data_IF_311962911012
#
_entry.id   IF_311962911012
#
_cell.length_a   1.000
_cell.length_b   1.000
_cell.length_c   1.000
_cell.angle_alpha   90.00
_cell.angle_beta   90.00
_cell.angle_gamma   90.00
#
_symmetry.space_group_name_H-M   'P 1'
#
loop_
_entity.id
_entity.type
_entity.pdbx_description
1 polymer ?
#
# COMPACT_ATOMS: atom_id res chain seq x y z
N UNK A 1 -9.31 -21.30 25.38
CA UNK A 1 -7.59 -21.64 25.19
C UNK A 1 -7.00 -22.74 25.64
N UNK A 2 -6.44 -24.05 25.22
CA UNK A 2 -6.33 -25.17 25.24
C UNK A 2 -4.33 -24.15 25.29
N UNK A 3 -3.36 -25.00 25.89
CA UNK A 3 -2.25 -24.28 26.19
C UNK A 3 -1.42 -24.67 25.25
N UNK A 4 -1.20 -23.73 24.62
CA UNK A 4 -0.10 -23.75 23.06
C UNK A 4 1.22 -23.42 23.69
N UNK A 5 2.12 -23.47 25.05
CA UNK A 5 3.29 -23.42 25.25
C UNK A 5 4.08 -24.24 25.18
N UNK A 6 3.85 -25.68 24.45
CA UNK A 6 4.63 -26.80 24.04
C UNK A 6 5.05 -26.15 22.61
N UNK A 7 4.43 -25.72 21.46
CA UNK A 7 4.93 -25.34 19.95
C UNK A 7 5.73 -24.01 19.63
N UNK A 8 5.89 -23.07 20.51
CA UNK A 8 6.39 -22.00 20.56
C UNK A 8 8.09 -22.33 20.15
N UNK A 9 8.50 -23.32 20.24
CA UNK A 9 10.16 -22.98 20.18
C UNK A 9 10.81 -23.22 18.49
N UNK A 10 9.65 -23.55 17.92
CA UNK A 10 10.67 -24.33 16.49
C UNK A 10 9.89 -23.79 15.79
N UNK A 11 8.98 -22.71 15.35
CA UNK A 11 8.15 -21.72 14.07
C UNK A 11 8.89 -21.06 13.30
N UNK A 12 9.90 -20.56 14.13
CA UNK A 12 11.23 -19.03 13.79
C UNK A 12 12.39 -19.16 13.33
N UNK A 13 12.76 -20.11 13.00
CA UNK A 13 14.28 -20.28 13.08
C UNK A 13 14.97 -20.64 12.06
N UNK A 14 14.17 -20.86 10.81
CA UNK A 14 14.96 -20.53 9.66
C UNK A 14 15.43 -18.71 9.31
N UNK A 15 16.67 -18.99 8.66
CA UNK A 15 17.29 -17.68 8.01
C UNK A 15 16.32 -17.05 6.73
N UNK A 16 15.98 -15.89 6.84
CA UNK A 16 14.74 -15.86 5.32
C UNK A 16 15.09 -16.16 4.34
N UNK A 17 14.68 -16.54 3.53
CA UNK A 17 14.95 -17.47 2.22
C UNK A 17 14.36 -16.28 0.73
N UNK A 18 15.38 -16.12 -0.31
CA UNK A 18 15.14 -15.22 -1.30
C UNK A 18 15.49 -15.79 -2.51
N UNK A 19 16.08 -16.92 -2.40
CA UNK A 19 16.47 -17.77 -3.21
C UNK A 19 15.76 -17.20 -4.89
N UNK A 20 14.41 -17.18 -4.84
CA UNK A 20 13.26 -17.29 -5.69
C UNK A 20 13.30 -15.94 -6.35
N UNK A 21 13.55 -15.11 -6.12
CA UNK A 21 12.95 -13.64 -6.19
C UNK A 21 13.63 -13.10 -7.81
N UNK A 22 14.20 -13.65 -8.31
CA UNK A 22 14.76 -13.71 -9.75
C UNK A 22 13.07 -14.22 -10.57
N UNK A 23 11.98 -15.20 -10.23
CA UNK A 23 10.90 -15.71 -10.69
C UNK A 23 9.82 -14.21 -10.24
N UNK A 24 9.84 -13.85 -9.10
CA UNK A 24 8.97 -12.64 -8.57
C UNK A 24 9.05 -11.35 -9.44
N UNK A 25 10.47 -11.43 -9.92
CA UNK A 25 11.02 -10.22 -10.84
C UNK A 25 10.53 -10.33 -12.10
N UNK A 26 10.86 -11.34 -12.41
CA UNK A 26 10.26 -12.24 -14.24
C UNK A 26 8.57 -11.88 -14.46
N UNK A 27 7.52 -12.38 -12.91
CA UNK A 27 6.14 -11.94 -12.57
C UNK A 27 5.90 -10.84 -12.90
N UNK A 28 6.43 -9.76 -12.37
CA UNK A 28 6.31 -8.17 -12.49
C UNK A 28 6.68 -7.63 -14.21
N UNK A 29 7.52 -8.01 -14.41
CA UNK A 29 8.10 -7.99 -15.89
C UNK A 29 7.12 -8.09 -16.69
N UNK A 30 6.72 -9.16 -17.05
CA UNK A 30 5.94 -9.85 -17.79
C UNK A 30 4.04 -9.31 -17.49
N UNK A 31 3.91 -9.13 -16.57
CA UNK A 31 2.31 -7.89 -16.01
C UNK A 31 2.81 -6.69 -16.39
N UNK A 32 4.17 -5.93 -16.17
CA UNK A 32 4.08 -4.78 -16.58
C UNK A 32 4.30 -4.72 -18.42
N UNK A 33 4.73 -5.50 -19.13
CA UNK A 33 4.51 -5.47 -20.67
C UNK A 33 3.41 -6.06 -21.25
N UNK A 34 2.43 -6.37 -20.13
CA UNK A 34 1.04 -7.41 -20.97
C UNK A 34 0.07 -5.81 -20.77
N UNK A 35 -0.47 -5.37 -21.78
CA UNK A 35 -1.12 -4.47 -22.00
C UNK A 35 -2.60 -4.73 -22.04
N UNK A 36 -3.07 -4.90 -20.75
CA UNK A 36 -4.50 -5.48 -20.47
C UNK A 36 -5.40 -4.31 -20.08
N UNK A 37 -6.64 -3.38 -20.85
CA UNK A 37 -6.67 -2.52 -20.67
C UNK A 37 -8.07 -2.91 -19.45
N UNK A 38 -8.21 -1.57 -18.78
CA UNK A 38 -9.42 -1.31 -17.96
C UNK A 38 -10.35 -1.34 -18.69
N UNK A 39 -11.80 -1.10 -17.75
CA UNK A 39 -12.98 -0.76 -18.58
C UNK A 39 -12.89 0.85 -19.12
N UNK A 40 -13.59 1.17 -19.74
CA UNK A 40 -13.35 2.46 -20.77
C UNK A 40 -13.82 3.44 -19.92
N UNK A 41 -13.21 4.62 -19.84
CA UNK A 41 -13.96 6.00 -19.46
C UNK A 41 -15.19 6.34 -20.10
N UNK A 42 -16.31 6.80 -19.20
CA UNK A 42 -17.33 7.07 -20.45
C UNK A 42 -17.13 8.67 -20.28
N UNK A 43 -17.07 8.97 -21.75
CA UNK A 43 -17.01 10.65 -21.82
C UNK A 43 -17.98 11.00 -22.42
N UNK A 44 -19.12 10.99 -22.45
CA UNK A 44 -20.53 11.32 -22.06
C UNK A 44 -21.08 11.84 -20.80
N UNK A 45 -21.30 12.56 -20.93
CA UNK A 45 -22.25 12.91 -19.81
C UNK A 45 -23.77 12.02 -19.07
N UNK A 46 -24.31 11.90 -20.17
CA UNK A 46 -25.80 11.45 -20.00
C UNK A 46 -25.36 9.57 -20.12
N UNK A 47 -24.12 9.14 -20.81
CA UNK A 47 -24.04 7.93 -20.39
C UNK A 47 -23.97 7.64 -18.93
N UNK A 48 -22.86 8.31 -18.51
CA UNK A 48 -21.97 8.01 -16.97
C UNK A 48 -23.04 8.12 -16.00
N UNK A 49 -24.11 9.10 -16.25
CA UNK A 49 -25.04 9.42 -15.19
C UNK A 49 -26.20 8.53 -15.40
N UNK A 50 -26.11 8.04 -16.41
CA UNK A 50 -27.04 6.59 -16.65
C UNK A 50 -26.76 5.58 -16.04
N UNK A 51 -25.23 5.18 -16.37
CA UNK A 51 -24.87 4.35 -15.71
C UNK A 51 -24.82 4.22 -14.04
N UNK A 52 -24.21 5.06 -13.74
CA UNK A 52 -24.52 5.33 -12.35
C UNK A 52 -25.60 5.29 -11.64
N UNK A 53 -26.75 5.78 -12.10
CA UNK A 53 -28.18 5.73 -11.53
C UNK A 53 -28.65 3.87 -11.36
N UNK A 54 -28.30 2.92 -12.37
CA UNK A 54 -28.56 2.07 -12.46
C UNK A 54 -27.57 0.77 -10.92
N UNK A 55 -26.90 1.87 -10.10
CA UNK A 55 -26.07 1.65 -9.43
C UNK A 55 -25.86 1.90 -8.30
N UNK A 56 -26.87 2.92 -7.87
CA UNK A 56 -27.12 3.46 -6.81
C UNK A 56 -27.24 2.45 -5.33
N UNK A 57 -27.93 1.65 -5.00
CA UNK A 57 -28.64 0.69 -4.26
C UNK A 57 -27.51 -0.65 -4.34
N UNK A 58 -26.42 -0.56 -5.41
CA UNK A 58 -25.32 -1.57 -5.21
C UNK A 58 -24.06 -1.70 -4.45
N UNK A 59 -24.04 -0.45 -3.96
CA UNK A 59 -22.65 -0.35 -3.03
C UNK A 59 -23.35 -0.31 -1.74
N UNK A 60 -22.39 -1.05 -1.00
CA UNK A 60 -22.67 -0.92 0.66
C UNK A 60 -23.11 0.58 1.53
N UNK A 61 -24.11 0.55 2.35
CA UNK A 61 -24.37 1.81 3.04
C UNK A 61 -23.27 2.97 3.17
N UNK A 62 -21.63 2.55 3.33
CA UNK A 62 -20.70 3.25 3.93
C UNK A 62 -20.48 4.05 2.63
N UNK A 63 -19.84 3.56 1.36
CA UNK A 63 -19.63 3.98 0.02
C UNK A 63 -21.08 5.23 -0.31
N UNK A 64 -22.05 4.53 -0.35
CA UNK A 64 -23.38 5.01 -1.07
C UNK A 64 -23.18 6.04 -0.16
N UNK A 65 -22.89 6.75 1.06
CA UNK A 65 -23.39 7.93 1.18
C UNK A 65 -22.16 8.68 1.78
N UNK A 66 -20.87 8.00 1.21
CA UNK A 66 -19.60 9.05 1.30
C UNK A 66 -18.96 9.06 -0.01
N UNK A 67 -19.41 8.46 -1.01
CA UNK A 67 -18.82 8.27 -2.44
C UNK A 67 -19.95 8.28 -3.12
N UNK A 68 -20.64 7.14 -3.18
CA UNK A 68 -22.00 7.67 -4.62
C UNK A 68 -22.47 8.85 -4.51
N UNK A 69 -23.00 9.44 -3.52
CA UNK A 69 -24.24 10.27 -3.36
C UNK A 69 -23.38 11.78 -3.28
N UNK A 70 -22.24 12.06 -2.62
CA UNK A 70 -21.87 13.45 -2.83
C UNK A 70 -21.95 13.43 -4.40
N UNK A 71 -20.83 11.98 -4.66
CA UNK A 71 -20.04 11.88 -6.49
C UNK A 71 -21.67 12.24 -7.23
N UNK A 72 -22.29 12.06 -7.12
CA UNK A 72 -23.90 12.17 -8.03
C UNK A 72 -24.31 13.67 -8.36
N UNK A 73 -24.42 14.22 -6.49
CA UNK A 73 -25.06 15.65 -6.41
C UNK A 73 -23.73 16.45 -6.89
N UNK A 74 -21.96 16.24 -7.24
CA UNK A 74 -21.47 17.39 -7.69
C UNK A 74 -21.95 17.07 -9.42
N UNK A 75 -21.97 15.74 -9.84
CA UNK A 75 -22.08 15.65 -11.32
C UNK A 75 -23.20 16.59 -11.47
N UNK A 76 -24.48 16.29 -10.93
CA UNK A 76 -25.30 17.14 -11.42
C UNK A 76 -25.54 18.78 -11.15
N UNK A 77 -24.56 19.28 -10.19
CA UNK A 77 -24.16 20.42 -10.16
C UNK A 77 -23.75 21.34 -11.48
N UNK A 78 -22.44 20.10 -11.67
CA UNK A 78 -21.58 20.73 -12.93
C UNK A 78 -22.46 20.52 -14.40
N UNK A 79 -23.49 19.66 -14.13
CA UNK A 79 -24.11 19.54 -15.39
C UNK A 79 -23.13 18.99 -16.92
N UNK A 80 -23.75 18.85 -17.77
CA UNK A 80 -23.37 18.36 -19.40
C UNK A 80 -22.47 19.15 -20.01
N UNK A 81 -22.54 20.49 -19.70
CA UNK A 81 -21.19 21.83 -19.73
C UNK A 81 -20.01 21.30 -19.39
N UNK A 82 -20.34 21.43 -17.51
CA UNK A 82 -19.24 21.43 -16.81
C UNK A 82 -18.29 20.20 -17.02
N UNK A 83 -19.02 18.71 -16.83
CA UNK A 83 -18.94 17.62 -17.54
C UNK A 83 -17.33 17.87 -18.73
N UNK A 84 -17.92 18.45 -19.94
CA UNK A 84 -17.55 18.35 -20.95
C UNK A 84 -16.42 19.30 -21.08
N UNK A 85 -16.43 20.19 -20.31
CA UNK A 85 -15.54 21.75 -19.92
C UNK A 85 -14.16 21.07 -19.40
N UNK A 86 -14.50 20.17 -18.01
CA UNK A 86 -13.67 19.18 -17.23
C UNK A 86 -12.99 18.49 -18.60
N UNK A 87 -13.42 17.36 -19.31
CA UNK A 87 -12.80 16.62 -20.01
C UNK A 87 -11.43 17.52 -20.94
N UNK A 88 -12.34 18.57 -22.02
CA UNK A 88 -11.39 19.18 -22.63
C UNK A 88 -10.45 20.10 -22.52
N UNK A 89 -10.37 20.63 -20.90
CA UNK A 89 -9.30 21.15 -20.32
C UNK A 89 -8.27 20.20 -19.50
N UNK A 90 -8.84 18.74 -19.70
CA UNK A 90 -7.54 17.52 -19.22
C UNK A 90 -7.50 17.00 -20.24
N UNK A 91 -7.19 16.92 -21.10
CA UNK A 91 -7.29 15.73 -22.34
C UNK A 91 -6.34 14.87 -22.06
N UNK A 92 -5.53 14.77 -21.63
CA UNK A 92 -4.75 14.01 -20.60
C UNK A 92 -4.71 13.01 -19.87
N UNK A 93 -6.26 13.46 -18.90
CA UNK A 93 -6.76 12.74 -17.92
C UNK A 93 -5.77 12.78 -16.42
N UNK A 94 -4.74 13.49 -16.72
CA UNK A 94 -3.62 13.51 -15.55
C UNK A 94 -3.68 14.64 -14.17
N UNK A 95 -5.05 14.85 -14.26
CA UNK A 95 -5.41 15.98 -13.48
C UNK A 95 -7.35 15.68 -13.36
N UNK A 96 -7.75 16.69 -13.10
CA UNK A 96 -9.73 17.25 -12.72
C UNK A 96 -10.35 16.03 -13.57
N UNK A 97 -9.98 15.31 -14.79
CA UNK A 97 -10.77 14.77 -15.42
C UNK A 97 -10.09 13.53 -15.20
N UNK A 98 -9.24 13.52 -15.04
CA UNK A 98 -8.50 11.70 -14.28
C UNK A 98 -9.61 11.55 -13.22
N UNK A 99 -8.99 12.50 -11.97
CA UNK A 99 -9.65 12.36 -10.90
C UNK A 99 -11.31 11.89 -10.86
N UNK A 100 -11.65 12.59 -11.56
CA UNK A 100 -13.84 12.36 -12.34
C UNK A 100 -13.64 11.10 -12.17
N UNK A 101 -13.08 10.79 -13.25
CA UNK A 101 -13.39 9.65 -14.09
C UNK A 101 -12.95 8.38 -13.27
N UNK A 102 -11.83 8.45 -12.29
CA UNK A 102 -11.41 7.68 -11.86
C UNK A 102 -11.91 7.54 -10.53
N UNK A 103 -12.94 8.35 -10.14
CA UNK A 103 -13.70 8.09 -8.83
C UNK A 103 -15.00 7.78 -9.60
N UNK A 104 -15.74 8.06 -10.69
CA UNK A 104 -16.63 7.30 -11.78
C UNK A 104 -16.29 5.53 -11.40
N UNK A 105 -15.17 5.46 -12.18
CA UNK A 105 -14.88 3.87 -12.58
C UNK A 105 -14.97 3.07 -11.25
N UNK A 106 -14.44 3.26 -10.33
CA UNK A 106 -14.42 2.92 -8.89
C UNK A 106 -15.81 2.82 -8.46
N UNK A 107 -16.87 3.64 -8.57
CA UNK A 107 -18.32 2.98 -8.37
C UNK A 107 -18.69 2.15 -9.68
N UNK A 108 -17.97 2.78 -11.08
CA UNK A 108 -18.92 0.96 -11.93
C UNK A 108 -18.44 0.24 -11.72
N UNK A 109 -17.31 -0.20 -11.63
CA UNK A 109 -16.69 -1.68 -11.41
C UNK A 109 -17.03 -2.15 -10.11
N UNK A 110 -17.30 -1.87 -9.59
CA UNK A 110 -17.89 -2.32 -8.38
C UNK A 110 -19.36 -2.61 -8.26
N UNK A 111 -20.30 -1.57 -8.91
CA UNK A 111 -21.65 -2.36 -9.43
C UNK A 111 -22.01 -2.66 -10.46
N UNK A 112 -20.91 -2.91 -11.52
CA UNK A 112 -21.19 -3.93 -13.04
C UNK A 112 -20.47 -5.14 -12.65
N UNK A 113 -19.25 -5.11 -11.53
CA UNK A 113 -18.77 -6.74 -11.50
C UNK A 113 -17.95 -6.64 -12.24
N UNK A 114 -16.89 -6.08 -12.70
CA UNK A 114 -15.76 -5.89 -13.19
C UNK A 114 -15.24 -6.54 -12.02
N UNK A 115 -14.25 -8.02 -12.57
CA UNK A 115 -13.15 -8.77 -12.00
C UNK A 115 -13.36 -9.19 -10.72
N UNK A 116 -14.89 -9.37 -9.97
CA UNK A 116 -15.48 -9.61 -8.89
C UNK A 116 -14.50 -10.66 -8.26
N UNK A 117 -13.67 -11.31 -8.19
CA UNK A 117 -13.02 -11.99 -7.93
C UNK A 117 -11.71 -11.16 -6.97
N UNK A 118 -11.05 -10.79 -7.71
CA UNK A 118 -9.89 -9.92 -7.51
C UNK A 118 -10.27 -8.57 -7.20
N UNK A 119 -11.17 -7.80 -7.60
CA UNK A 119 -11.78 -6.20 -7.05
C UNK A 119 -12.05 -7.01 -5.59
N UNK A 120 -13.01 -7.31 -5.16
CA UNK A 120 -13.10 -8.09 -3.67
C UNK A 120 -11.68 -8.50 -2.87
N UNK A 121 -11.03 -9.16 -3.50
CA UNK A 121 -9.26 -9.28 -2.78
C UNK A 121 -8.52 -7.88 -2.62
N UNK A 122 -8.60 -7.25 -3.48
CA UNK A 122 -7.93 -5.49 -3.78
C UNK A 122 -8.81 -4.82 -2.57
N UNK A 123 -10.22 -4.95 -2.53
CA UNK A 123 -10.88 -3.71 -1.76
C UNK A 123 -10.49 -4.81 -0.32
N UNK A 124 -10.58 -5.83 0.20
CA UNK A 124 -9.78 -6.35 1.54
C UNK A 124 -8.96 -5.62 2.10
N UNK A 125 -7.87 -5.68 1.22
CA UNK A 125 -6.39 -5.35 1.46
C UNK A 125 -5.94 -3.97 1.83
N UNK A 126 -6.92 -3.07 0.96
CA UNK A 126 -7.33 -2.03 0.83
C UNK A 126 -7.71 -1.51 2.22
N UNK A 127 -8.80 -1.88 2.42
CA UNK A 127 -9.68 -2.06 4.40
C UNK A 127 -9.06 -2.56 5.34
N UNK A 128 -7.80 -3.36 5.00
CA UNK A 128 -7.28 -3.88 6.02
C UNK A 128 -5.66 -2.90 6.39
N UNK A 129 -5.11 -2.45 5.36
CA UNK A 129 -4.01 -1.49 5.42
C UNK A 129 -4.29 0.12 6.39
N UNK A 130 -5.96 0.26 5.93
CA UNK A 130 -6.43 1.77 6.25
C UNK A 130 -6.56 1.16 7.63
N UNK A 131 -6.80 0.39 7.81
CA UNK A 131 -7.67 0.09 9.49
C UNK A 131 -6.89 -0.05 10.05
N UNK A 132 -5.71 -0.46 10.06
CA UNK A 132 -4.29 -1.01 10.35
C UNK A 132 -3.78 0.49 10.92
N UNK A 133 -3.75 1.27 10.67
CA UNK A 133 -3.38 2.77 11.12
C UNK A 133 -4.82 3.58 12.02
N UNK A 134 -5.98 3.20 11.95
CA UNK A 134 -7.09 3.72 12.37
C UNK A 134 -7.63 2.57 13.53
N UNK A 135 -8.00 1.75 13.64
CA UNK A 135 -7.84 0.75 14.65
C UNK A 135 -8.19 1.52 15.88
N UNK A 136 -9.36 1.05 16.53
CA UNK A 136 -9.31 1.53 18.55
C UNK A 136 -7.78 0.60 18.57
N UNK A 137 -7.62 -0.38 18.20
CA UNK A 137 -6.22 -0.88 19.16
C UNK A 137 -5.03 -0.50 18.73
N UNK A 138 -4.98 0.30 17.73
CA UNK A 138 -3.80 0.79 16.61
C UNK A 138 -3.74 2.47 17.42
N UNK A 139 -4.91 3.16 17.13
CA UNK A 139 -5.00 4.56 17.50
C UNK A 139 -4.88 5.04 19.15
N UNK A 140 -4.87 3.81 19.77
CA UNK A 140 -5.07 3.70 21.05
C UNK A 140 -4.53 5.46 21.98
N UNK A 141 -5.14 6.14 22.10
CA UNK A 141 -4.21 7.72 22.55
C UNK A 141 -4.26 8.45 21.69
N UNK A 142 -4.42 8.29 20.26
CA UNK A 142 -4.32 9.37 19.31
C UNK A 142 -5.60 9.62 18.80
N UNK A 143 -6.21 10.82 17.96
CA UNK A 143 -7.15 11.32 17.50
C UNK A 143 -7.33 10.21 16.06
N UNK A 144 -8.49 10.20 15.58
CA UNK A 144 -8.74 9.71 13.91
C UNK A 144 -8.24 10.46 13.44
N UNK A 145 -7.87 10.62 11.80
CA UNK A 145 -7.47 11.37 10.89
C UNK A 145 -8.53 12.31 10.88
N UNK A 146 -7.67 13.81 10.11
CA UNK A 146 -8.90 14.73 10.31
C UNK A 146 -9.76 15.10 9.19
N UNK A 147 -9.64 14.13 7.79
CA UNK A 147 -10.17 14.15 6.44
C UNK A 147 -11.02 12.89 5.99
N UNK A 148 -10.58 11.91 6.86
CA UNK A 148 -11.43 10.63 6.72
C UNK A 148 -11.15 9.76 7.26
N UNK A 149 -11.63 8.52 7.86
CA UNK A 149 -12.05 7.39 8.38
C UNK A 149 -12.63 6.36 7.58
N UNK A 150 -13.16 6.30 6.24
CA UNK A 150 -13.34 5.61 5.72
C UNK A 150 -12.35 4.85 4.88
N UNK A 151 -11.89 3.50 4.57
CA UNK A 151 -11.25 2.95 3.82
C UNK A 151 -11.12 3.29 2.06
N UNK A 152 -10.52 3.62 1.48
CA UNK A 152 -9.96 3.60 0.33
C UNK A 152 -11.16 2.69 -0.73
N UNK A 153 -11.57 3.25 -1.63
CA UNK A 153 -12.48 2.41 -2.68
C UNK A 153 -11.57 2.11 -3.74
N UNK A 154 -11.65 0.67 -4.04
CA UNK A 154 -10.48 0.34 -5.47
C UNK A 154 -10.41 0.57 -6.92
N UNK A 155 -10.10 0.33 -8.02
CA UNK A 155 -10.24 0.02 -9.06
C UNK A 155 -8.82 -0.24 -9.99
N UNK A 156 -9.28 -0.31 -11.08
CA UNK A 156 -8.74 -1.11 -11.96
C UNK A 156 -8.57 0.01 -12.85
N UNK A 157 -7.29 0.20 -13.07
CA UNK A 157 -7.14 1.52 -14.15
C UNK A 157 -6.36 1.78 -15.26
N UNK A 158 -5.38 2.70 -15.77
CA UNK A 158 -4.70 2.45 -16.79
C UNK A 158 -3.65 1.26 -16.67
N UNK A 159 -3.37 0.58 -17.69
CA UNK A 159 -2.14 -0.23 -18.03
C UNK A 159 -0.73 0.70 -17.90
N UNK A 160 -0.72 1.43 -18.25
CA UNK A 160 0.49 2.57 -18.62
C UNK A 160 0.79 3.40 -17.12
N UNK A 161 -0.29 2.85 -16.62
CA UNK A 161 0.34 3.86 -14.83
C UNK A 161 0.89 2.50 -14.01
N UNK A 162 1.36 2.76 -13.03
CA UNK A 162 2.01 1.78 -12.01
C UNK A 162 0.88 2.27 -10.97
N UNK A 163 0.34 1.42 -9.72
CA UNK A 163 -0.02 1.34 -8.62
C UNK A 163 -0.21 3.06 -8.29
N UNK A 164 -1.49 3.75 -7.86
CA UNK A 164 -1.29 4.98 -7.63
C UNK A 164 -2.64 5.23 -6.55
N UNK A 165 -2.99 6.23 -6.18
CA UNK A 165 -4.30 6.62 -5.04
C UNK A 165 -4.40 8.08 -5.69
N UNK A 166 -5.68 8.37 -5.50
CA UNK A 166 -6.16 10.20 -5.24
C UNK A 166 -6.60 9.85 -3.43
N UNK A 167 -5.79 10.75 -2.77
CA UNK A 167 -6.05 10.63 -1.17
C UNK A 167 -7.46 11.32 -1.00
N UNK A 168 -7.53 11.34 0.19
CA UNK A 168 -9.28 12.21 0.15
C UNK A 168 -9.39 13.98 -0.02
N UNK A 169 -7.85 14.29 0.60
CA UNK A 169 -7.78 15.88 0.26
C UNK A 169 -7.95 15.91 -1.69
N UNK A 170 -7.50 15.03 -2.35
CA UNK A 170 -8.09 15.18 -3.52
C UNK A 170 -9.21 15.30 -3.98
N UNK A 171 -10.04 13.46 -3.45
CA UNK A 171 -11.22 13.42 -3.90
C UNK A 171 -12.17 14.70 -3.04
N UNK A 172 -12.34 15.06 -2.23
CA UNK A 172 -13.01 16.49 -1.50
C UNK A 172 -13.05 17.31 -2.80
N UNK A 173 -12.60 17.49 -4.23
CA UNK A 173 -13.20 18.58 -5.09
C UNK A 173 -14.20 17.88 -5.29
N UNK A 174 -14.67 16.84 -5.12
CA UNK A 174 -16.02 16.49 -5.88
C UNK A 174 -17.23 15.99 -5.11
N UNK A 175 -16.50 16.47 -3.73
CA UNK A 175 -17.71 16.03 -2.31
C UNK A 175 -17.44 14.72 -1.71
N UNK A 176 -16.78 14.02 -2.85
CA UNK A 176 -16.05 12.81 -1.80
C UNK A 176 -15.16 12.45 -0.76
N UNK A 177 -15.55 12.05 0.40
CA UNK A 177 -15.47 11.92 1.85
C UNK A 177 -14.36 10.87 1.19
N UNK A 178 -13.94 9.89 0.33
CA UNK A 178 -12.60 8.51 0.18
C UNK A 178 -12.29 8.53 -0.41
N UNK A 179 -10.77 8.00 -0.09
CA UNK A 179 -10.01 7.95 -1.31
C UNK A 179 -10.02 6.79 -2.57
N UNK A 180 -9.44 7.00 -3.98
CA UNK A 180 -9.31 6.15 -4.65
C UNK A 180 -8.36 5.13 -4.94
N UNK A 181 -8.09 3.93 -4.57
CA UNK A 181 -7.37 3.40 -5.14
C UNK A 181 -6.58 2.78 -5.89
N UNK A 182 -5.91 2.79 -6.73
CA UNK A 182 -5.56 2.08 -8.62
C UNK A 182 -4.77 0.89 -8.25
N UNK A 183 -4.81 -0.19 -8.96
CA UNK A 183 -4.27 -1.19 -9.78
C UNK A 183 -4.05 -0.91 -11.26
N UNK A 184 -2.95 -1.70 -12.05
CA UNK A 184 -2.99 -1.71 -13.37
C UNK A 184 -3.90 -3.23 -13.73
N UNK A 185 -4.66 -3.16 -14.52
CA UNK A 185 -5.53 -4.39 -14.67
C UNK A 185 -5.44 -5.73 -14.68
N UNK A 186 -3.68 -5.83 -15.38
CA UNK A 186 -3.28 -7.21 -15.56
C UNK A 186 -2.98 -7.34 -14.15
N UNK A 187 -3.02 -6.77 -12.93
CA UNK A 187 -2.82 -6.82 -12.11
C UNK A 187 -3.69 -7.74 -11.10
N UNK A 188 -4.37 -8.12 -11.30
CA UNK A 188 -5.27 -8.90 -11.32
C UNK A 188 -5.48 -9.99 -11.09
N UNK A 189 -4.31 -10.43 -11.96
CA UNK A 189 -4.16 -11.97 -12.48
C UNK A 189 -2.97 -12.36 -12.28
N UNK A 190 -1.60 -11.20 -12.49
CA UNK A 190 -0.31 -11.48 -12.41
C UNK A 190 0.40 -10.30 -11.60
N UNK A 191 1.59 -10.57 -11.45
CA UNK A 191 2.54 -9.47 -10.64
C UNK A 191 2.35 -9.49 -9.36
N UNK A 192 2.55 -10.24 -8.60
CA UNK A 192 2.52 -10.45 -7.37
C UNK A 192 2.92 -9.38 -6.16
N UNK A 193 3.93 -9.13 -6.52
CA UNK A 193 4.49 -7.78 -5.56
C UNK A 193 4.22 -6.51 -5.75
N UNK A 194 3.62 -6.38 -6.97
CA UNK A 194 2.48 -5.24 -7.32
C UNK A 194 1.43 -5.07 -6.19
N UNK A 195 0.84 -6.30 -5.33
CA UNK A 195 0.85 -6.14 -4.44
C UNK A 195 0.58 -5.49 -2.85
N UNK A 196 1.97 -6.14 -2.81
CA UNK A 196 2.62 -5.87 -1.60
C UNK A 196 3.13 -4.06 -1.51
N UNK A 197 3.45 -3.56 -2.91
CA UNK A 197 4.00 -1.59 -2.92
C UNK A 197 2.36 -0.93 -2.57
N UNK A 198 1.18 -1.90 -2.34
CA UNK A 198 -0.05 -1.27 -1.86
C UNK A 198 -0.05 -0.06 -0.68
N UNK A 199 0.78 -0.93 0.24
CA UNK A 199 1.35 -0.63 1.64
C UNK A 199 1.66 1.16 1.62
N UNK A 200 2.18 1.30 0.22
CA UNK A 200 2.83 2.47 -0.12
C UNK A 200 1.75 3.86 -0.32
N UNK A 201 0.34 3.22 -1.02
CA UNK A 201 -0.62 4.16 -1.82
C UNK A 201 -1.39 4.03 -0.47
N UNK A 202 -1.76 3.09 -0.14
CA UNK A 202 -3.41 3.00 0.68
C UNK A 202 -2.16 3.25 2.51
N UNK A 203 -1.51 2.35 2.91
CA UNK A 203 -0.86 2.54 3.99
C UNK A 203 -0.34 4.28 4.69
N UNK A 204 0.10 4.38 3.24
CA UNK A 204 1.24 5.49 3.00
C UNK A 204 -0.03 6.85 2.48
N UNK A 205 0.45 7.10 1.14
CA UNK A 205 -0.58 8.56 0.70
C UNK A 205 -1.75 8.87 1.74
N UNK A 206 -2.77 7.34 1.49
CA UNK A 206 -3.80 7.65 2.28
C UNK A 206 -4.13 8.50 3.38
N UNK A 207 -3.06 7.57 4.27
CA UNK A 207 -2.91 7.85 5.60
C UNK A 207 -2.53 9.43 6.26
N UNK A 208 -1.36 9.54 5.21
CA UNK A 208 -0.33 10.49 5.37
C UNK A 208 -1.12 12.49 5.33
N UNK A 209 -1.97 12.10 4.09
CA UNK A 209 -3.29 13.00 3.99
C UNK A 209 -4.46 12.84 4.66
N UNK A 210 -4.71 12.08 5.05
CA UNK A 210 -5.54 12.04 6.27
C UNK A 210 -5.60 12.95 7.39
N UNK A 211 -4.23 12.84 7.66
CA UNK A 211 -3.90 13.80 8.79
C UNK A 211 -3.35 15.26 8.84
N UNK A 212 -4.05 15.85 8.93
CA UNK A 212 -3.59 17.75 8.60
C UNK A 212 -2.17 18.07 8.94
N UNK A 213 -1.26 18.33 8.26
CA UNK A 213 -0.26 19.16 8.65
C UNK A 213 0.95 17.85 8.89
N UNK A 214 0.73 16.53 8.99
CA UNK A 214 1.89 14.94 9.25
C UNK A 214 2.62 15.18 8.39
N UNK A 215 2.23 15.44 7.03
CA UNK A 215 3.25 15.46 5.62
C UNK A 215 4.36 16.44 6.12
N UNK A 216 3.77 17.48 6.24
CA UNK A 216 5.15 19.04 6.40
C UNK A 216 5.86 18.49 7.95
N UNK A 217 5.49 18.09 9.21
CA UNK A 217 6.20 17.92 10.36
C UNK A 217 7.24 16.98 9.82
N UNK A 218 6.66 15.80 9.34
CA UNK A 218 7.44 14.79 8.83
C UNK A 218 8.95 15.39 8.16
N UNK A 219 8.25 16.09 7.19
CA UNK A 219 9.39 16.83 5.92
C UNK A 219 10.65 17.66 7.07
N UNK A 220 10.19 18.32 7.95
CA UNK A 220 10.69 19.62 8.83
C UNK A 220 11.90 18.93 9.69
N UNK A 221 11.03 17.34 10.49
CA UNK A 221 11.66 16.52 11.39
C UNK A 221 13.02 15.96 10.55
N UNK A 222 12.68 15.44 9.06
CA UNK A 222 13.51 14.29 8.07
C UNK A 222 15.03 15.49 8.41
N UNK A 223 14.45 16.69 7.55
CA UNK A 223 15.28 17.98 7.17
C UNK A 223 16.25 18.19 8.44
N UNK A 224 16.01 18.45 9.66
CA UNK A 224 16.20 18.68 11.03
C UNK A 224 17.39 17.62 11.36
N UNK A 225 17.06 16.82 11.23
CA UNK A 225 17.41 15.16 11.82
C UNK A 225 18.81 15.01 11.25
N UNK A 226 18.87 15.28 9.94
CA UNK A 226 19.99 14.91 8.75
C UNK A 226 21.02 16.55 8.67
N UNK A 227 20.45 17.42 8.79
CA UNK A 227 20.82 18.94 9.25
C UNK A 227 21.87 18.74 10.27
N UNK A 228 21.70 18.06 11.29
CA UNK A 228 22.16 18.19 12.89
C UNK A 228 23.48 17.28 12.46
N UNK A 229 23.54 15.85 11.50
CA UNK A 229 24.67 15.55 10.97
C UNK A 229 25.67 16.21 10.08
N UNK A 230 25.34 17.18 9.49
CA UNK A 230 26.00 17.83 8.46
C UNK A 230 26.71 16.85 7.60
N UNK A 231 25.36 16.43 6.66
CA UNK A 231 25.55 15.89 5.45
C UNK A 231 25.95 17.01 4.57
N UNK A 232 26.93 16.45 3.47
CA UNK A 232 27.25 17.32 2.57
C UNK A 232 25.86 17.17 1.73
N UNK A 233 26.03 18.19 0.02
CA UNK A 233 24.92 17.84 -0.87
C UNK A 233 23.83 17.59 -0.86
N UNK A 234 23.23 18.60 0.24
CA UNK A 234 21.79 19.30 0.04
C UNK A 234 20.92 17.72 0.44
N UNK A 235 21.42 16.40 1.02
CA UNK A 235 20.90 15.09 1.37
C UNK A 235 19.26 15.93 2.28
N UNK A 236 19.76 16.39 2.90
CA UNK A 236 18.54 16.70 3.86
C UNK A 236 17.14 17.69 3.45
N UNK A 237 17.43 18.62 2.09
CA UNK A 237 16.46 18.55 1.25
C UNK A 237 15.72 18.04 0.07
N UNK A 238 16.87 16.92 -0.01
CA UNK A 238 16.38 15.79 -1.04
C UNK A 238 15.20 14.69 -0.59
N UNK A 239 16.06 14.69 0.85
CA UNK A 239 14.87 13.54 1.15
C UNK A 239 13.75 14.50 1.46
N UNK A 240 13.85 15.53 2.39
CA UNK A 240 12.47 16.53 2.89
C UNK A 240 11.56 16.74 1.76
N UNK A 241 12.03 16.71 0.49
CA UNK A 241 11.19 17.64 -0.30
C UNK A 241 10.91 15.99 -0.94
N UNK A 242 10.96 14.87 -1.01
CA UNK A 242 10.26 13.84 -1.24
C UNK A 242 10.11 13.30 -0.37
N UNK A 243 9.45 13.76 1.35
CA UNK A 243 8.66 13.27 2.46
C UNK A 243 7.76 12.24 1.78
N UNK A 244 6.35 12.57 0.91
CA UNK A 244 5.19 11.88 0.81
C UNK A 244 5.61 10.75 0.50
N UNK A 245 6.63 10.53 -0.41
CA UNK A 245 6.99 8.98 -1.36
C UNK A 245 7.78 8.42 -0.10
N UNK A 246 8.54 9.08 0.70
CA UNK A 246 9.42 8.25 1.69
C UNK A 246 8.45 7.74 2.43
N UNK A 247 8.08 8.85 3.20
CA UNK A 247 7.25 8.38 4.53
C UNK A 247 6.14 7.23 3.66
N UNK A 248 5.50 7.18 2.79
CA UNK A 248 4.99 5.97 2.26
C UNK A 248 4.93 4.57 2.21
N UNK A 249 6.69 5.05 1.60
CA UNK A 249 7.44 3.47 1.77
C UNK A 249 7.21 2.97 3.34
N UNK A 250 7.89 3.63 4.36
CA UNK A 250 7.84 3.31 5.89
C UNK A 250 6.67 3.23 6.13
N UNK A 251 5.08 3.56 5.82
CA UNK A 251 3.81 3.28 6.51
C UNK A 251 3.73 1.66 5.84
N UNK A 252 4.31 1.38 4.59
CA UNK A 252 3.82 0.33 3.75
C UNK A 252 4.74 -0.76 4.60
N UNK A 253 5.47 -0.68 5.19
CA UNK A 253 6.33 -1.54 5.68
C UNK A 253 6.30 -1.50 7.30
N UNK A 254 5.57 -1.16 7.47
CA UNK A 254 5.12 -1.07 9.13
C UNK A 254 3.74 -1.58 9.31
N UNK A 255 3.06 -1.95 7.95
CA UNK A 255 2.03 -2.73 7.97
C UNK A 255 2.33 -4.35 7.35
N UNK A 256 3.07 -4.39 6.32
CA UNK A 256 3.42 -5.68 5.83
C UNK A 256 5.02 -6.31 6.39
N UNK A 257 5.73 -5.89 6.99
CA UNK A 257 6.43 -5.83 7.73
C UNK A 257 7.23 -5.98 6.55
N UNK A 258 8.56 -6.68 6.41
CA UNK A 258 9.71 -7.44 4.97
C UNK A 258 8.91 -7.67 3.87
N UNK A 259 8.07 -8.20 4.07
CA UNK A 259 7.65 -8.09 2.34
C UNK A 259 6.92 -6.93 1.75
N UNK A 260 6.96 -5.87 2.26
CA UNK A 260 6.72 -4.55 1.90
C UNK A 260 8.29 -4.32 0.89
N UNK A 261 9.17 -4.37 2.03
CA UNK A 261 10.51 -4.21 1.54
C UNK A 261 11.21 -4.74 0.53
N UNK A 262 11.28 -5.78 0.57
CA UNK A 262 11.51 -7.04 -0.36
C UNK A 262 10.74 -6.68 -1.53
N UNK A 263 9.82 -7.12 -1.53
CA UNK A 263 8.52 -6.53 -2.89
C UNK A 263 8.99 -5.56 -3.51
N UNK A 264 9.01 -4.70 -2.75
CA UNK A 264 9.36 -3.10 -3.56
C UNK A 264 10.80 -2.92 -4.29
N UNK A 265 11.98 -3.94 -3.58
CA UNK A 265 13.11 -3.86 -4.53
C UNK A 265 12.75 -5.17 -5.78
N UNK A 266 12.42 -6.31 -5.52
CA UNK A 266 11.64 -7.20 -6.73
C UNK A 266 10.58 -6.03 -8.12
N UNK A 267 10.12 -5.59 -7.55
CA UNK A 267 9.07 -4.39 -8.14
C UNK A 267 9.28 -3.72 -8.96
N UNK A 268 10.25 -3.39 -8.49
CA UNK A 268 11.47 -2.06 -9.37
C UNK A 268 12.00 -2.84 -9.93
N UNK A 269 12.89 -3.72 -9.56
CA UNK A 269 13.86 -4.53 -10.88
C UNK A 269 12.95 -4.68 -12.18
N UNK A 270 11.48 -5.41 -11.95
CA UNK A 270 10.70 -6.05 -12.71
C UNK A 270 10.30 -5.07 -13.63
N UNK A 271 10.12 -3.75 -13.34
CA UNK A 271 9.28 -2.58 -13.80
C UNK A 271 10.77 -1.86 -14.24
N UNK A 272 12.29 -1.98 -14.53
CA UNK A 272 13.05 -1.52 -14.89
C UNK A 272 13.68 -2.69 -16.12
N UNK A 273 13.34 -3.52 -15.82
CA UNK A 273 13.49 -4.82 -16.67
C UNK A 273 12.74 -5.13 -18.08
N UNK A 274 11.27 -4.40 -17.54
CA UNK A 274 10.07 -4.14 -18.89
C UNK A 274 10.59 -3.04 -19.71
N UNK A 275 10.46 -1.69 -19.00
CA UNK A 275 11.01 -0.47 -19.96
C UNK A 275 12.27 -0.49 -20.12
N UNK A 276 13.45 -0.71 -19.44
CA UNK A 276 15.10 -0.21 -19.74
C UNK A 276 15.74 -1.58 -20.08
N UNK A 277 15.14 -2.73 -19.85
CA UNK A 277 15.81 -4.22 -20.26
C UNK A 277 16.69 -4.53 -19.31
N UNK A 278 16.97 -3.66 -17.96
CA UNK A 278 17.66 -3.80 -16.75
C UNK A 278 17.30 -4.40 -15.77
N UNK A 279 17.09 -5.20 -15.22
CA UNK A 279 16.58 -5.78 -13.52
C UNK A 279 17.42 -5.25 -12.50
N UNK A 280 17.78 -3.59 -12.57
CA UNK A 280 18.83 -3.31 -11.60
C UNK A 280 17.54 -2.08 -10.87
N UNK A 281 18.06 -1.98 -9.53
CA UNK A 281 17.63 -0.89 -8.83
C UNK A 281 18.14 0.43 -9.79
N UNK A 282 17.92 1.85 -10.45
CA UNK A 282 18.27 3.15 -10.33
C UNK A 282 19.24 3.56 -9.63
N UNK A 283 20.33 3.86 -9.50
CA UNK A 283 21.17 4.58 -8.43
C UNK A 283 20.97 6.35 -9.26
N UNK A 284 20.10 6.84 -10.05
CA UNK A 284 19.74 8.41 -10.34
C UNK A 284 18.49 8.91 -9.68
N UNK A 285 18.27 9.63 -9.43
CA UNK A 285 17.14 10.24 -8.29
C UNK A 285 17.06 11.91 -8.92
N UNK A 286 16.55 12.26 -10.29
CA UNK A 286 16.32 13.20 -10.85
C UNK A 286 15.78 14.02 -10.06
N UNK A 287 15.86 15.66 -10.13
CA UNK A 287 15.03 16.45 -9.69
C UNK A 287 13.49 16.89 -10.20
N UNK A 288 13.38 16.63 -11.30
CA UNK A 288 11.72 16.52 -11.53
C UNK A 288 11.18 15.04 -10.96
N UNK A 289 11.84 13.84 -10.84
CA UNK A 289 11.22 12.92 -10.13
C UNK A 289 10.88 13.16 -8.72
N UNK A 290 9.73 13.16 -8.31
CA UNK A 290 9.56 13.41 -6.82
C UNK A 290 9.65 12.19 -5.91
N UNK A 291 10.08 11.02 -6.97
CA UNK A 291 10.36 9.76 -5.91
C UNK A 291 11.66 9.51 -5.60
N UNK A 292 12.20 9.32 -4.29
CA UNK A 292 13.82 9.08 -4.03
C UNK A 292 14.39 7.76 -5.55
N UNK A 293 15.46 7.71 -5.86
CA UNK A 293 16.26 7.15 -6.53
C UNK A 293 15.78 5.59 -5.95
N UNK A 294 15.82 4.49 -6.66
CA UNK A 294 15.50 3.33 -6.15
C UNK A 294 16.14 2.82 -5.55
N UNK A 295 17.34 2.63 -5.43
CA UNK A 295 18.42 2.49 -4.55
C UNK A 295 18.42 3.01 -3.23
N UNK A 296 17.99 4.37 -2.74
CA UNK A 296 17.52 4.48 -1.47
C UNK A 296 16.65 4.28 -0.50
N UNK A 297 15.49 3.96 -2.14
CA UNK A 297 14.04 3.12 -1.45
C UNK A 297 14.77 1.66 -0.62
N UNK A 298 15.63 1.12 -1.41
CA UNK A 298 16.16 0.05 -1.26
C UNK A 298 16.74 -0.03 0.53
N UNK A 299 17.59 0.76 0.79
CA UNK A 299 17.71 1.00 1.95
C UNK A 299 17.17 1.53 2.75
N UNK A 300 16.20 2.62 2.69
CA UNK A 300 15.30 3.38 3.42
C UNK A 300 14.40 2.04 3.69
N UNK A 301 14.26 1.12 2.70
CA UNK A 301 13.08 -0.16 2.99
C UNK A 301 14.21 -1.37 4.36
N UNK A 302 15.26 -1.48 3.82
CA UNK A 302 16.09 -2.53 4.76
C UNK A 302 16.17 -1.65 6.19
N UNK A 303 16.70 -0.47 6.51
CA UNK A 303 16.58 -0.05 7.38
C UNK A 303 15.26 0.04 8.51
N UNK A 304 13.90 0.52 7.94
CA UNK A 304 12.98 0.13 8.34
C UNK A 304 12.43 -0.71 8.91
N UNK A 305 12.77 -1.61 8.18
CA UNK A 305 12.67 -3.17 8.44
C UNK A 305 12.93 -3.87 9.87
N UNK A 306 14.24 -2.96 9.97
CA UNK A 306 15.41 -3.22 11.14
C UNK A 306 14.97 -2.62 12.47
N UNK A 307 13.77 -1.77 12.42
CA UNK A 307 13.43 -1.11 13.44
C UNK A 307 11.60 -1.61 13.87
N UNK A 308 11.68 -3.01 13.06
CA UNK A 308 9.89 -3.13 13.73
C UNK A 308 10.15 -4.52 14.85
N UNK A 309 9.16 -4.95 15.11
CA UNK A 309 9.47 -5.17 16.63
C UNK A 309 9.28 -6.65 16.45
N UNK A 310 9.78 -7.65 15.24
CA UNK A 310 10.28 -8.97 15.88
C UNK A 310 11.50 -9.11 15.88
N UNK A 311 11.41 -10.31 16.42
CA UNK A 311 13.01 -11.08 16.54
C UNK A 311 14.32 -11.28 15.11
N UNK A 312 13.26 -11.57 14.26
CA UNK A 312 14.27 -11.52 12.91
C UNK A 312 14.65 -10.15 12.29
N UNK A 313 13.67 -9.04 12.85
CA UNK A 313 14.00 -7.73 11.94
C UNK A 313 15.22 -7.76 11.36
N UNK A 314 16.32 -7.58 12.36
CA UNK A 314 18.12 -7.49 12.33
C UNK A 314 18.41 -8.26 10.95
N UNK A 315 18.21 -9.36 10.73
CA UNK A 315 17.91 -10.39 9.76
C UNK A 315 17.99 -10.38 8.51
N UNK A 316 16.46 -9.72 8.47
CA UNK A 316 15.47 -9.02 7.52
C UNK A 316 16.10 -8.12 7.09
N UNK A 317 16.70 -6.67 7.84
CA UNK A 317 17.13 -6.05 7.03
C UNK A 317 18.76 -5.90 6.50
N UNK A 318 19.76 -6.68 6.87
CA UNK A 318 20.85 -7.15 6.79
C UNK A 318 20.59 -8.35 5.43
N UNK A 319 19.71 -8.76 5.18
CA UNK A 319 19.62 -10.00 3.98
C UNK A 319 18.67 -8.77 2.60
N UNK A 320 17.92 -7.94 3.09
CA UNK A 320 17.40 -6.54 2.04
C UNK A 320 18.58 -5.49 1.50
N UNK A 321 19.43 -4.86 2.69
CA UNK A 321 20.53 -4.72 2.33
C UNK A 321 21.27 -5.20 1.28
N UNK A 322 21.69 -6.37 1.38
CA UNK A 322 23.13 -6.78 0.51
C UNK A 322 22.20 -7.50 -0.81
N UNK A 323 20.93 -7.68 -0.93
CA UNK A 323 20.40 -7.91 -2.02
C UNK A 323 19.78 -6.29 -2.10
N UNK A 324 20.30 -5.18 -2.13
CA UNK A 324 20.14 -3.61 -2.91
C UNK A 324 21.60 -3.25 -3.33
N UNK A 325 21.95 -4.08 -2.48
CA UNK A 325 24.10 -3.47 -2.86
C UNK A 325 24.38 -4.16 -3.93
N UNK A 326 23.78 -5.34 -4.41
CA UNK A 326 24.01 -6.13 -5.86
C UNK A 326 23.72 -4.92 -7.04
N UNK A 327 23.29 -4.12 -6.79
CA UNK A 327 22.57 -2.95 -7.45
C UNK A 327 23.32 -1.75 -7.72
N UNK A 328 24.45 -1.71 -6.60
CA UNK A 328 24.94 -0.52 -6.26
C UNK A 328 25.89 0.03 -6.67
N UNK A 329 25.94 1.48 -7.80
CA UNK A 329 27.05 1.69 -8.54
C UNK A 329 26.98 3.03 -8.16
N UNK A 330 28.00 4.43 -8.97
CA UNK A 330 28.03 5.43 -8.66
C UNK A 330 26.35 5.67 -8.36
N UNK A 331 25.84 6.22 -7.28
CA UNK A 331 24.67 6.92 -7.27
C UNK A 331 24.71 8.33 -7.40
N UNK A 332 23.51 9.33 -8.09
CA UNK A 332 23.61 10.42 -8.45
C UNK A 332 22.27 11.09 -7.89
N UNK A 333 22.42 11.69 -7.20
CA UNK A 333 21.05 12.56 -6.92
C UNK A 333 21.32 14.10 -7.34
N UNK A 334 20.03 14.51 -8.14
CA UNK A 334 19.97 15.81 -8.69
C UNK A 334 21.18 16.04 -9.46
N UNK A 335 22.08 15.09 -9.83
CA UNK A 335 23.17 15.35 -10.84
C UNK A 335 24.28 15.80 -10.03
N UNK A 336 24.33 15.47 -8.37
CA UNK A 336 25.57 15.69 -7.82
C UNK A 336 25.49 14.09 -6.97
N UNK A 337 27.20 13.73 -7.40
CA UNK A 337 27.29 12.44 -6.93
C UNK A 337 27.73 12.55 -5.49
N UNK A 338 27.10 11.23 -5.00
CA UNK A 338 26.69 10.94 -3.49
C UNK A 338 27.73 9.57 -2.78
N UNK A 339 28.33 9.61 -1.71
CA UNK A 339 29.39 8.10 -1.17
C UNK A 339 27.94 7.37 -1.00
N UNK A 340 28.29 6.32 -0.65
CA UNK A 340 28.10 5.00 -0.51
C UNK A 340 27.85 5.24 1.31
N UNK A 341 28.37 5.69 1.95
CA UNK A 341 28.16 5.41 3.19
C UNK A 341 27.58 7.06 3.55
N UNK A 342 26.93 7.82 3.38
CA UNK A 342 26.30 8.93 3.16
C UNK A 342 24.72 8.64 2.75
N UNK A 343 24.80 8.15 1.40
CA UNK A 343 23.29 7.37 1.02
C UNK A 343 22.86 6.54 2.16
N UNK A 344 23.55 5.32 2.62
CA UNK A 344 23.51 4.78 3.79
C UNK A 344 23.25 5.16 4.79
N UNK A 345 24.05 5.51 5.31
CA UNK A 345 23.92 6.38 6.75
C UNK A 345 22.57 7.90 6.86
N UNK A 346 22.40 8.13 5.51
CA UNK A 346 21.00 9.19 5.51
C UNK A 346 19.61 8.51 5.37
N UNK A 347 19.82 7.59 4.78
CA UNK A 347 18.88 6.16 4.36
C UNK A 347 18.10 5.80 5.83
N UNK A 348 19.29 5.45 6.61
CA UNK A 348 18.94 4.48 8.28
C UNK A 348 18.55 6.45 9.03
N UNK A 349 19.01 7.45 8.94
CA UNK A 349 18.57 8.33 9.68
C UNK A 349 17.07 8.94 9.81
N UNK A 350 16.77 8.69 8.39
CA UNK A 350 15.38 9.13 7.49
C UNK A 350 14.36 8.04 8.06
N UNK A 351 14.75 7.23 7.99
CA UNK A 351 14.16 5.42 8.63
C UNK A 351 13.37 5.99 9.64
N UNK A 352 14.59 6.24 10.78
CA UNK A 352 14.46 6.02 12.49
C UNK A 352 13.80 7.42 12.79
N UNK A 353 13.95 8.33 11.95
CA UNK A 353 13.38 9.52 11.92
C UNK A 353 12.01 9.31 11.75
N UNK A 354 11.20 8.65 10.50
CA UNK A 354 9.83 8.85 10.66
C UNK A 354 8.92 7.73 11.12
N UNK A 355 10.27 6.46 11.50
CA UNK A 355 9.14 5.22 12.07
C UNK A 355 9.35 6.17 13.68
N UNK A 356 10.28 6.98 14.26
CA UNK A 356 10.38 6.63 16.26
C UNK A 356 9.69 7.99 16.20
N UNK A 357 9.53 9.35 15.73
CA UNK A 357 9.65 10.38 15.85
C UNK A 357 7.92 10.83 16.71
N UNK A 358 8.47 11.56 16.99
CA UNK A 358 6.86 11.65 17.95
C UNK A 358 6.52 13.24 17.76
N UNK A 359 5.29 13.03 17.17
CA UNK A 359 4.47 13.90 16.10
C UNK A 359 3.56 14.34 17.00
N UNK A 360 3.28 15.86 16.40
CA UNK A 360 2.16 16.93 17.46
C UNK A 360 0.91 16.54 16.84
N UNK A 361 1.22 16.37 14.97
CA UNK A 361 -0.14 15.62 14.48
C UNK A 361 -0.50 14.72 14.20
N UNK A 362 0.15 14.12 15.62
CA UNK A 362 -0.52 12.49 16.20
C UNK A 362 -0.34 12.63 17.59
N UNK A 363 -0.67 13.53 18.70
CA UNK A 363 -1.32 14.02 20.00
C UNK A 363 0.34 13.20 20.29
N UNK A 364 1.44 13.21 19.75
CA UNK A 364 3.25 13.07 20.81
C UNK A 364 3.11 11.50 20.40
N UNK A 365 2.29 10.68 19.10
CA UNK A 365 2.93 9.28 18.95
C UNK A 365 3.39 9.32 17.67
N UNK A 366 4.20 8.48 17.88
CA UNK A 366 5.02 8.19 16.44
C UNK A 366 5.08 6.87 15.86
N UNK A 367 4.86 7.43 14.59
CA UNK A 367 4.47 6.13 13.36
C UNK A 367 4.13 4.62 13.68
N UNK A 368 5.36 4.12 14.54
CA UNK A 368 5.63 3.22 15.22
C UNK A 368 4.81 2.56 16.62
N UNK A 369 4.08 3.63 17.01
CA UNK A 369 3.39 3.12 18.30
C UNK A 369 1.99 3.42 17.51
N UNK A 370 1.69 3.13 16.68
CA UNK A 370 0.34 3.23 15.58
C UNK A 370 0.01 2.25 15.56
N UNK A 371 1.12 1.58 14.16
CA UNK A 371 1.18 0.28 13.50
C UNK A 371 2.91 -0.15 13.66
N UNK A 372 2.97 -1.22 13.95
CA UNK A 372 3.92 -2.02 14.05
C UNK A 372 4.31 -3.72 13.47
N UNK A 373 4.83 -3.75 12.48
CA UNK A 373 5.30 -5.46 12.79
C UNK A 373 5.77 -6.05 13.55
N UNK A 374 5.20 -7.05 14.16
CA UNK A 374 5.47 -7.87 15.22
C UNK A 374 5.81 -9.33 15.07
N UNK A 375 6.14 -9.92 16.23
CA UNK A 375 6.42 -11.18 16.32
C UNK A 375 5.07 -12.29 16.19
N UNK A 376 4.11 -11.89 16.43
CA UNK A 376 2.60 -12.52 16.38
C UNK A 376 2.40 -11.98 14.85
N UNK A 377 2.44 -11.20 13.69
CA UNK A 377 2.64 -11.42 12.42
C UNK A 377 3.12 -12.30 11.87
N UNK A 378 4.89 -11.98 12.02
CA UNK A 378 5.23 -13.39 11.59
C UNK A 378 5.09 -14.85 12.11
N UNK A 379 4.61 -15.11 12.88
CA UNK A 379 3.61 -16.24 13.72
C UNK A 379 2.91 -16.30 12.65
N UNK A 380 2.21 -15.86 12.07
CA UNK A 380 0.78 -15.87 11.39
C UNK A 380 1.37 -16.27 9.61
N UNK A 381 2.00 -15.39 9.41
CA UNK A 381 2.76 -15.56 8.10
C UNK A 381 3.64 -16.54 8.01
N UNK A 382 3.70 -17.08 9.02
CA UNK A 382 4.83 -18.64 8.80
C UNK A 382 3.91 -19.65 8.51
N UNK A 383 3.02 -19.44 9.21
CA UNK A 383 1.73 -20.79 9.50
C UNK A 383 1.35 -20.22 7.63
N UNK A 384 0.76 -19.52 7.74
CA UNK A 384 -0.34 -19.01 6.04
C UNK A 384 0.34 -19.46 4.90
N UNK A 385 1.89 -19.51 4.83
CA UNK A 385 2.69 -20.12 3.99
C UNK A 385 2.71 -21.33 3.32
N UNK A 386 2.07 -21.85 4.51
CA UNK A 386 1.86 -23.76 4.04
C UNK A 386 1.00 -23.74 3.77
N UNK A 387 -0.21 -22.86 3.93
CA UNK A 387 -1.67 -23.32 3.23
C UNK A 387 -1.34 -22.79 1.91
N UNK A 388 -1.00 -21.63 1.57
CA UNK A 388 -0.42 -20.86 -0.12
C UNK A 388 0.06 -22.09 -0.77
N UNK A 389 1.21 -22.83 -0.03
CA UNK A 389 1.75 -23.66 -1.00
C UNK A 389 1.26 -25.18 -0.99
N UNK A 390 -0.18 -25.63 -0.09
CA UNK A 390 -0.68 -27.01 -0.26
C UNK A 390 -2.32 -26.97 -0.65
N UNK A 391 -2.79 -28.08 -0.82
CA UNK A 391 -4.18 -27.90 -1.66
C UNK A 391 -5.38 -27.84 -0.51
N UNK A 392 -4.72 -27.14 0.41
CA UNK A 392 -5.94 -26.76 1.36
C UNK A 392 -6.62 -25.29 1.78
N UNK A 393 -8.01 -25.55 2.41
CA UNK A 393 -8.68 -24.37 2.55
C UNK A 393 -7.78 -23.68 4.19
N UNK A 394 -8.06 -22.37 4.38
CA UNK A 394 -7.34 -21.82 5.72
C UNK A 394 -8.06 -22.60 7.37
N UNK A 395 -8.00 -22.97 7.66
CA UNK A 395 -8.47 -23.75 8.73
C UNK A 395 -9.30 -22.60 9.46
N UNK A 396 -10.57 -23.19 9.94
CA UNK A 396 -11.31 -22.41 10.58
C UNK A 396 -11.30 -21.60 11.98
N UNK A 397 -10.13 -21.86 12.46
CA UNK A 397 -9.56 -21.20 13.74
C UNK A 397 -8.57 -19.90 13.55
N UNK A 398 -8.38 -20.00 11.99
CA UNK A 398 -7.61 -18.52 11.88
C UNK A 398 -8.60 -17.87 10.91
N UNK A 399 -9.69 -17.95 11.27
CA UNK A 399 -10.64 -16.86 10.89
C UNK A 399 -10.99 -15.08 11.56
N UNK A 400 -10.31 -15.72 12.69
CA UNK A 400 -9.96 -14.47 14.20
C UNK A 400 -8.57 -14.25 13.99
N UNK A 401 -8.29 -12.76 14.03
CA UNK A 401 -7.08 -12.38 14.08
C UNK A 401 -5.85 -12.25 13.12
N UNK A 402 -6.38 -12.69 11.68
CA UNK A 402 -5.77 -12.62 10.58
C UNK A 402 -6.38 -11.49 9.69
N UNK A 403 -5.44 -10.88 9.35
CA UNK A 403 -5.80 -9.71 8.45
C UNK A 403 -5.35 -9.67 7.08
N UNK A 404 -5.69 -9.45 6.08
CA UNK A 404 -4.90 -9.21 4.17
C UNK A 404 -3.96 -9.07 4.27
N UNK A 405 -2.99 -8.08 5.29
CA UNK A 405 -1.76 -7.82 5.00
C UNK A 405 -1.28 -9.00 5.28
N UNK A 406 -1.63 -10.02 6.25
CA UNK A 406 -0.93 -11.22 6.66
C UNK A 406 -0.61 -12.31 5.17
N UNK A 407 -1.88 -12.16 4.78
CA UNK A 407 -2.04 -13.09 3.36
C UNK A 407 -1.43 -12.56 2.23
N UNK A 408 -0.98 -11.79 2.68
CA UNK A 408 -0.40 -11.18 1.26
C UNK A 408 1.64 -10.93 1.50
N UNK A 409 1.65 -10.85 2.69
CA UNK A 409 3.16 -11.00 3.45
C UNK A 409 3.29 -12.38 3.29
N UNK A 410 2.40 -13.61 3.69
CA UNK A 410 2.87 -14.95 3.49
C UNK A 410 3.08 -14.83 1.99
N UNK A 411 2.27 -14.41 0.84
CA UNK A 411 2.26 -14.44 -0.69
C UNK A 411 3.27 -14.39 -0.78
N UNK A 412 4.10 -13.18 -0.70
CA UNK A 412 5.23 -12.41 -0.90
C UNK A 412 6.54 -13.44 0.05
N UNK A 413 6.47 -13.69 0.63
CA UNK A 413 7.68 -14.62 1.03
C UNK A 413 7.21 -16.17 1.34
N UNK A 414 6.65 -16.69 0.33
CA UNK A 414 6.41 -17.80 0.40
C UNK A 414 7.08 -18.03 -1.63
N UNK A 415 6.50 -16.90 -1.96
CA UNK A 415 6.87 -16.68 -3.48
C UNK A 415 8.44 -16.78 -3.70
N UNK A 416 8.78 -15.74 -2.78
CA UNK A 416 10.44 -15.45 -2.82
C UNK A 416 11.47 -16.19 -2.90
N UNK A 417 10.74 -17.49 -1.52
CA UNK A 417 11.73 -18.23 -1.55
C UNK A 417 11.58 -19.51 -2.14
N UNK A 418 12.79 -20.53 -1.71
CA UNK A 418 12.90 -21.41 -3.15
C UNK A 418 11.76 -22.34 -3.16
N UNK A 419 11.71 -22.93 -4.41
CA UNK A 419 10.15 -23.67 -5.26
C UNK A 419 9.66 -23.05 -5.21
N UNK A 420 9.23 -21.63 -4.76
CA UNK A 420 8.09 -20.52 -4.75
C UNK A 420 7.30 -21.22 -6.02
N UNK A 421 6.20 -21.27 -6.31
CA UNK A 421 5.33 -21.12 -7.46
C UNK A 421 4.67 -19.81 -7.65
N UNK A 422 5.19 -18.72 -8.24
CA UNK A 422 4.93 -17.44 -8.15
C UNK A 422 2.71 -17.79 -8.48
N UNK A 423 2.60 -18.43 -9.58
CA UNK A 423 1.34 -18.43 -10.16
C UNK A 423 0.29 -18.70 -9.56
N UNK A 424 0.62 -20.02 -8.83
CA UNK A 424 -0.32 -20.86 -7.47
C UNK A 424 -0.53 -20.04 -6.71
N UNK A 425 0.67 -19.65 -5.79
CA UNK A 425 0.87 -18.47 -4.84
C UNK A 425 -0.26 -17.31 -4.97
N UNK A 426 -0.24 -16.69 -5.85
CA UNK A 426 -1.21 -15.70 -6.35
C UNK A 426 -2.58 -15.78 -6.68
N UNK A 427 -2.85 -17.36 -7.02
CA UNK A 427 -3.98 -17.45 -7.39
C UNK A 427 -5.07 -17.60 -5.93
N UNK A 428 -4.37 -18.45 -5.04
CA UNK A 428 -4.56 -18.70 -3.52
C UNK A 428 -4.54 -17.75 -2.72
N UNK A 429 -3.60 -16.33 -2.89
CA UNK A 429 -3.88 -15.26 -2.52
C UNK A 429 -5.17 -14.17 -2.34
N UNK A 430 -5.44 -14.40 -4.01
CA UNK A 430 -6.44 -13.54 -4.36
C UNK A 430 -8.20 -14.79 -3.80
N UNK A 431 -7.47 -15.71 -3.86
CA UNK A 431 -8.59 -16.71 -3.39
C UNK A 431 -8.88 -16.35 -1.99
N UNK A 432 -8.27 -16.25 -0.51
CA UNK A 432 -7.87 -15.96 0.49
C UNK A 432 -8.65 -14.68 0.76
N UNK A 433 -8.07 -13.63 -0.13
CA UNK A 433 -8.45 -12.26 0.50
C UNK A 433 -9.63 -12.22 -0.55
N UNK A 434 -10.21 -12.83 -1.32
CA UNK A 434 -11.99 -12.83 -1.44
C UNK A 434 -12.62 -13.20 -0.74
N UNK A 435 -12.60 -14.42 -0.33
CA UNK A 435 -13.28 -15.40 0.96
C UNK A 435 -12.81 -14.43 2.08
N UNK A 436 -12.30 -13.64 2.51
CA UNK A 436 -11.70 -12.49 3.86
C UNK A 436 -13.10 -11.33 3.39
N UNK A 437 -13.22 -11.02 2.49
CA UNK A 437 -13.95 -9.61 1.52
C UNK A 437 -15.51 -10.39 2.09
N UNK A 438 -15.84 -11.38 1.10
CA UNK A 438 -17.05 -12.08 1.35
C UNK A 438 -17.83 -11.77 3.01
N UNK A 439 -16.71 -12.38 3.39
CA UNK A 439 -16.72 -12.47 5.19
C UNK A 439 -17.35 -11.08 6.07
N UNK A 440 -17.00 -9.93 5.31
CA UNK A 440 -16.19 -8.45 5.69
C UNK A 440 -17.80 -7.43 6.17
N UNK A 441 -18.20 -7.59 7.29
CA UNK A 441 -19.02 -6.71 7.61
C UNK A 441 -19.68 -5.51 6.76
N UNK A 442 -18.55 -5.03 6.46
CA UNK A 442 -18.14 -3.27 6.12
C UNK A 442 -18.55 -3.40 4.52
N UNK A 443 -18.52 -4.83 4.13
CA UNK A 443 -19.47 -5.02 2.81
C UNK A 443 -20.55 -5.69 2.55
N UNK A 444 -21.16 -5.45 3.73
CA UNK A 444 -22.74 -6.30 3.96
C UNK A 444 -23.54 -4.89 4.25
N UNK A 445 -24.85 -5.19 4.46
CA UNK A 445 -26.21 -4.66 4.50
C UNK A 445 -25.86 -3.55 5.64
N UNK A 446 -25.19 -3.50 6.84
CA UNK A 446 -24.63 -3.42 7.78
C UNK A 446 -24.35 -1.86 7.59
N UNK A 447 -24.21 -1.12 8.46
CA UNK A 447 -23.64 -0.28 8.34
C UNK A 447 -22.36 -0.38 9.52
N UNK A 448 -21.47 -0.88 8.87
CA UNK A 448 -19.83 -1.07 9.67
C UNK A 448 -18.56 -0.05 8.66
N UNK A 449 -18.05 0.31 10.20
CA UNK A 449 -17.07 1.65 9.94
C UNK A 449 -16.06 0.55 9.53
N UNK A 450 -15.19 -0.35 10.53
CA UNK A 450 -14.06 -1.09 10.45
C UNK A 450 -14.55 -2.48 11.06
N UNK A 451 -14.19 -3.48 10.29
CA UNK A 451 -14.30 -4.71 10.70
C UNK A 451 -13.92 -4.60 11.95
N UNK A 452 -12.22 -4.73 12.28
CA UNK A 452 -11.79 -4.75 13.35
C UNK A 452 -12.53 -4.10 14.90
N UNK A 453 -13.41 -3.53 14.74
CA UNK A 453 -14.42 -3.23 16.05
C UNK A 453 -16.02 -3.60 15.96
N UNK A 454 -15.90 -4.83 15.48
CA UNK A 454 -16.82 -6.22 15.95
C UNK A 454 -16.18 -7.13 16.92
N UNK A 455 -15.63 -6.69 16.95
CA UNK A 455 -14.77 -8.21 17.85
C UNK A 455 -15.48 -7.47 19.35
N UNK A 456 -16.37 -8.56 20.14
CA UNK A 456 -16.66 -8.27 21.29
C UNK A 456 -15.38 -7.95 22.34
N UNK A 457 -15.28 -6.48 22.79
CA UNK A 457 -14.53 -6.12 24.07
C UNK A 457 -15.66 -6.27 25.25
N UNK A 458 -14.52 -7.53 25.77
CA UNK A 458 -14.86 -7.91 27.09
C UNK A 458 -14.37 -7.28 27.84
N UNK A 459 -15.07 -5.92 28.08
CA UNK A 459 -14.68 -5.40 28.72
C UNK A 459 -14.42 -6.51 30.27
N UNK A 460 -13.10 -6.61 31.01
CA UNK A 460 -12.89 -6.87 32.20
C UNK A 460 -13.18 -5.45 32.78
N UNK A 461 -14.09 -5.23 33.54
CA UNK A 461 -13.85 -4.00 34.20
C UNK A 461 -13.44 -4.45 35.46
N UNK A 462 -12.14 -4.27 35.94
CA UNK A 462 -11.50 -4.03 37.56
C UNK A 462 -10.99 -5.74 38.02
#
# INVERSE_FOLDING_TARGET
MKNLDGTKKNLVTGKPDISNLKNCIEDVRKAALTNIDGPEDPTNYHELRGRLETLRDKLPPLYRDTMYKPFIKKLDELGQEGFTRILLRDPKREKKAGLMLDIAQAILQHGEGYKPNATGAFQELVSDLYDGFLSLEDRAGVKPPDLSIIPPLVKWGNPKAGPYTWPVDATSIFGVEVAVVNLPPVNATQGLLAWSSIGHETGGHDILHADTGLLAELAESVRTELEEQNFGHDLSEYWASRIDETASDVLGILNLGPAAAIGLVGYFRGLNAAFTRQAILRNEGPDQDRHPADILRGYLGAYAVGLLEFDQAKEWEKIIETEVDKDLSEIQLEGIAISNDEAKKSAQIVASTIVKRKLISLENHSLNQIQNWKNKDELIVAQLRSSLNTLGSLPEEYKSGIYAAHIVAAAVTAAIAKDGDVAVIFDRMITSLKAMHDSNPSWGPLFVLHPGDIVRHLLYRN
#
